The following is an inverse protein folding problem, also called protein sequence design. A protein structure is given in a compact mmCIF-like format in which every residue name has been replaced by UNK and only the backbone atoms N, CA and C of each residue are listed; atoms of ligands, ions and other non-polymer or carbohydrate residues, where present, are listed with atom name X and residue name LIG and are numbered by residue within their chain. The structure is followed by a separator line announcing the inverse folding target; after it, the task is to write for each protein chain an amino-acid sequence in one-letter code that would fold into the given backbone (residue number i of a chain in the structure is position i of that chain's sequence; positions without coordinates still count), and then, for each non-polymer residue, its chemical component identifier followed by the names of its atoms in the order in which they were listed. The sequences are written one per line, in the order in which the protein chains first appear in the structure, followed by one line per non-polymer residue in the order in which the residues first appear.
data_IF_498002621415
#
_entry.id   IF_498002621415
#
_cell.length_a   1.000
_cell.length_b   1.000
_cell.length_c   1.000
_cell.angle_alpha   90.00
_cell.angle_beta   90.00
_cell.angle_gamma   90.00
#
_symmetry.space_group_name_H-M   'P 1'
#
loop_
_entity.id
_entity.type
_entity.pdbx_description
1 polymer ?
#
# COMPACT_ATOMS: atom_id res chain seq x y z
N UNK A 1 -22.69 -8.15 17.76
CA UNK A 1 -21.67 -8.67 17.47
C UNK A 1 -20.75 -6.79 17.19
N UNK A 2 -20.05 -6.85 17.74
CA UNK A 2 -18.88 -5.92 17.70
C UNK A 2 -17.89 -6.31 16.83
N UNK A 3 -18.17 -5.56 15.74
CA UNK A 3 -17.38 -5.91 14.64
C UNK A 3 -15.49 -5.24 14.99
N UNK A 4 -14.50 -5.85 14.54
CA UNK A 4 -13.32 -5.96 15.34
C UNK A 4 -12.76 -4.70 14.62
N UNK A 5 -13.06 -3.46 14.71
CA UNK A 5 -12.69 -2.22 14.08
C UNK A 5 -10.93 -2.28 14.77
N UNK A 6 -10.59 -2.51 16.06
CA UNK A 6 -9.29 -2.65 16.24
C UNK A 6 -8.46 -3.59 15.32
N UNK A 7 -8.41 -4.62 14.88
CA UNK A 7 -8.27 -5.38 13.79
C UNK A 7 -8.12 -4.87 12.36
N UNK A 8 -9.34 -4.04 12.31
CA UNK A 8 -9.40 -3.10 10.94
C UNK A 8 -8.42 -1.65 10.51
N UNK A 9 -8.14 -1.29 11.67
CA UNK A 9 -7.44 -0.35 12.08
C UNK A 9 -5.82 -0.63 12.23
N UNK A 10 -5.43 -1.55 13.06
CA UNK A 10 -4.43 -2.48 12.51
C UNK A 10 -3.85 -3.31 11.19
N UNK A 11 -4.49 -3.47 10.72
CA UNK A 11 -4.45 -3.91 9.50
C UNK A 11 -4.43 -2.21 8.47
N UNK A 12 -4.83 -1.84 8.81
CA UNK A 12 -4.87 -0.47 7.75
C UNK A 12 -3.67 0.59 7.87
N UNK A 13 -2.80 0.29 9.28
CA UNK A 13 -1.53 0.40 9.87
C UNK A 13 -1.06 -0.10 8.81
N UNK A 14 -0.85 -1.70 9.16
CA UNK A 14 0.08 -2.71 8.47
C UNK A 14 -0.30 -2.10 6.71
N UNK A 15 -0.97 -2.20 6.23
CA UNK A 15 -0.96 -2.08 5.04
C UNK A 15 -0.39 -0.69 4.53
N UNK A 16 -0.51 0.52 4.91
CA UNK A 16 0.06 1.64 5.24
C UNK A 16 1.52 1.62 4.97
N UNK A 17 2.29 0.85 6.67
CA UNK A 17 3.95 0.72 6.22
C UNK A 17 3.99 -0.47 5.40
N UNK A 18 3.48 -1.18 4.92
CA UNK A 18 4.01 -2.29 3.62
C UNK A 18 3.60 -1.27 1.78
N UNK A 19 3.16 -0.26 1.83
CA UNK A 19 3.12 0.92 0.96
C UNK A 19 4.10 1.67 1.07
N UNK A 20 4.49 2.42 1.94
CA UNK A 20 5.41 3.40 2.09
C UNK A 20 6.87 2.73 1.92
N UNK A 21 6.90 1.43 2.29
CA UNK A 21 8.13 0.41 2.00
C UNK A 21 8.39 0.21 0.89
N UNK A 22 7.48 -0.14 -0.17
CA UNK A 22 7.61 -0.53 -1.60
C UNK A 22 7.46 0.73 -2.26
N UNK A 23 7.43 1.84 -1.69
CA UNK A 23 7.80 3.35 -2.88
C UNK A 23 9.03 3.40 -2.44
N UNK A 24 9.43 3.31 -1.37
CA UNK A 24 11.16 3.77 -0.81
C UNK A 24 11.74 2.18 -1.62
N UNK A 25 11.55 1.21 -1.91
CA UNK A 25 11.70 0.16 -2.82
C UNK A 25 12.26 0.78 -4.44
N UNK A 26 10.99 1.12 -4.77
CA UNK A 26 10.80 1.76 -6.10
C UNK A 26 11.59 2.91 -6.46
N UNK A 27 11.92 3.60 -5.46
CA UNK A 27 12.73 4.92 -6.05
C UNK A 27 14.29 4.15 -5.70
N UNK A 28 14.41 3.33 -5.11
CA UNK A 28 15.79 2.94 -4.63
C UNK A 28 16.39 1.98 -6.10
N UNK A 29 15.34 1.20 -6.43
CA UNK A 29 15.36 0.73 -7.91
C UNK A 29 15.60 1.56 -9.28
N UNK A 30 14.70 2.76 -9.50
CA UNK A 30 14.87 3.64 -10.16
C UNK A 30 16.20 4.46 -10.14
N UNK A 31 16.32 4.79 -8.56
CA UNK A 31 17.98 5.39 -8.35
C UNK A 31 19.25 4.55 -8.86
N UNK A 32 18.62 3.17 -8.49
CA UNK A 32 19.93 2.29 -9.05
C UNK A 32 20.21 2.01 -10.63
N UNK A 33 19.68 2.62 -11.36
CA UNK A 33 19.62 2.70 -13.08
C UNK A 33 21.50 3.04 -13.33
N UNK A 34 21.85 2.13 -13.98
CA UNK A 34 23.51 2.52 -14.50
C UNK A 34 23.17 3.16 -15.90
N UNK A 35 24.70 3.63 -15.88
CA UNK A 35 24.98 4.40 -17.18
C UNK A 35 25.57 3.38 -18.13
N UNK A 36 24.68 3.78 -19.41
CA UNK A 36 24.82 2.92 -20.30
C UNK A 36 26.90 2.66 -21.04
N UNK A 37 27.18 3.02 -20.42
CA UNK A 37 28.78 3.17 -21.07
C UNK A 37 29.58 2.25 -20.03
N UNK A 38 29.26 2.11 -18.47
CA UNK A 38 29.79 2.07 -17.69
C UNK A 38 31.11 0.73 -18.17
N UNK A 39 30.07 -0.51 -18.77
CA UNK A 39 31.02 -1.49 -19.02
C UNK A 39 31.30 -1.71 -20.57
N UNK A 40 31.19 -0.34 -21.39
CA UNK A 40 31.69 -0.13 -22.53
C UNK A 40 31.24 -1.15 -23.39
N UNK A 41 30.96 -1.36 -24.81
CA UNK A 41 30.21 -1.57 -25.75
C UNK A 41 30.19 -2.91 -25.66
N UNK A 42 31.08 -3.99 -25.11
CA UNK A 42 30.83 -5.48 -24.76
C UNK A 42 29.28 -5.49 -23.87
N UNK A 43 29.47 -4.48 -22.50
CA UNK A 43 28.47 -5.12 -21.99
C UNK A 43 27.00 -4.25 -22.14
N UNK A 44 26.99 -3.20 -23.13
CA UNK A 44 26.06 -2.04 -23.42
C UNK A 44 24.82 -3.19 -23.05
N UNK A 45 24.54 -4.57 -23.98
CA UNK A 45 23.20 -5.25 -24.11
C UNK A 45 22.79 -5.22 -22.71
N UNK A 46 23.89 -5.72 -22.15
CA UNK A 46 23.51 -5.90 -20.67
C UNK A 46 22.83 -5.30 -19.74
N UNK A 47 23.65 -3.89 -19.51
CA UNK A 47 23.26 -2.98 -19.09
C UNK A 47 21.76 -2.40 -19.45
N UNK A 48 21.36 -2.32 -21.07
CA UNK A 48 20.18 -2.19 -21.09
C UNK A 48 18.95 -3.46 -20.16
N UNK A 49 19.53 -4.54 -21.12
CA UNK A 49 18.48 -5.31 -19.98
C UNK A 49 18.37 -5.37 -18.37
N UNK A 50 19.42 -4.77 -18.11
CA UNK A 50 19.53 -4.57 -15.98
C UNK A 50 18.46 -3.27 -16.33
N UNK A 51 18.59 -2.36 -16.67
CA UNK A 51 18.19 -0.92 -16.68
C UNK A 51 16.49 -1.31 -17.16
N UNK A 52 16.35 -2.43 -17.87
CA UNK A 52 14.59 -2.54 -18.38
C UNK A 52 14.14 -3.49 -16.96
N UNK A 53 14.98 -4.17 -16.72
CA UNK A 53 14.54 -4.93 -15.24
C UNK A 53 14.49 -4.26 -14.10
N UNK A 54 15.21 -3.77 -13.73
CA UNK A 54 15.32 -2.30 -12.69
C UNK A 54 13.92 -1.70 -13.20
N UNK A 55 13.56 -1.01 -13.70
CA UNK A 55 12.81 0.14 -14.75
C UNK A 55 11.21 -0.95 -14.53
N UNK A 56 11.04 -2.32 -14.83
CA UNK A 56 9.90 -3.03 -14.47
C UNK A 56 9.74 -3.56 -13.18
N UNK A 57 10.68 -3.69 -12.42
CA UNK A 57 10.72 -3.92 -10.95
C UNK A 57 10.02 -2.77 -9.89
N UNK A 58 10.85 -1.87 -10.38
CA UNK A 58 10.06 -0.42 -9.67
C UNK A 58 8.73 0.31 -9.99
N UNK A 59 8.15 -0.04 -11.17
CA UNK A 59 6.64 0.14 -11.36
C UNK A 59 5.89 -1.21 -11.01
N UNK A 60 6.13 -2.54 -10.77
CA UNK A 60 5.74 -3.02 -10.29
C UNK A 60 5.37 -3.07 -8.62
N UNK A 61 6.69 -2.70 -7.72
CA UNK A 61 6.48 -2.21 -6.50
C UNK A 61 5.53 -0.47 -6.44
N UNK A 62 5.25 -0.03 -7.24
CA UNK A 62 4.36 1.21 -7.63
C UNK A 62 3.31 0.77 -7.60
N UNK A 63 3.19 -0.05 -8.40
CA UNK A 63 1.28 -0.22 -8.78
C UNK A 63 1.29 -1.33 -7.27
N UNK A 64 2.33 -2.05 -6.60
CA UNK A 64 1.36 -2.51 -5.38
C UNK A 64 1.29 -1.57 -3.89
N UNK A 65 1.98 -0.60 -4.45
CA UNK A 65 2.00 0.10 -2.80
C UNK A 65 0.76 0.97 -3.49
N UNK A 66 0.55 1.11 -4.27
CA UNK A 66 -0.86 1.82 -5.22
C UNK A 66 -2.51 0.65 -4.36
N UNK A 67 -2.03 -0.26 -4.43
CA UNK A 67 -3.37 -1.20 -4.01
C UNK A 67 -3.49 -1.20 -2.72
N UNK A 68 -2.33 -1.16 -1.93
CA UNK A 68 -1.97 -1.29 -0.60
C UNK A 68 -2.65 -0.34 0.30
N UNK A 69 -2.33 1.05 -0.63
CA UNK A 69 -3.09 2.66 0.11
C UNK A 69 -4.52 2.28 0.34
N UNK A 70 -4.88 1.57 -1.39
CA UNK A 70 -6.40 1.39 -1.93
C UNK A 70 -7.12 0.63 -0.43
N UNK A 71 -6.43 -0.09 -0.17
CA UNK A 71 -6.83 -1.05 0.72
C UNK A 71 -6.62 -0.90 2.30
N UNK A 72 -5.99 -0.18 2.73
CA UNK A 72 -5.79 0.79 3.84
C UNK A 72 -7.05 1.96 3.99
N UNK A 73 -7.56 2.61 2.77
CA UNK A 73 -8.48 3.19 2.52
C UNK A 73 -9.71 2.67 3.04
N UNK A 74 -10.08 1.45 2.33
CA UNK A 74 -11.10 0.56 2.40
C UNK A 74 -11.27 0.14 3.56
N UNK A 75 -10.18 -0.34 4.65
CA UNK A 75 -9.90 -1.09 5.87
C UNK A 75 -10.58 0.16 6.76
N UNK A 76 -10.45 1.67 6.49
CA UNK A 76 -10.73 2.89 7.48
C UNK A 76 -12.08 2.98 7.12
N UNK A 77 -12.74 3.02 6.03
CA UNK A 77 -13.98 3.25 5.62
C UNK A 77 -14.88 2.37 6.12
N UNK A 78 -14.64 1.04 6.33
CA UNK A 78 -15.46 -0.01 7.05
C UNK A 78 -15.43 0.03 8.41
N UNK A 79 -14.01 0.39 8.71
CA UNK A 79 -14.32 0.49 10.11
C UNK A 79 -14.97 1.49 11.08
N UNK A 80 -15.28 2.58 9.88
CA UNK A 80 -15.98 4.01 10.38
C UNK A 80 -17.55 3.76 10.38
N UNK A 81 -17.87 2.83 9.35
CA UNK A 81 -19.20 2.23 8.72
C UNK A 81 -19.73 1.55 10.57
N UNK A 82 -18.97 0.75 10.32
CA UNK A 82 -19.57 -0.22 11.86
C UNK A 82 -19.38 0.82 12.88
N UNK A 83 -18.68 1.19 13.37
CA UNK A 83 -18.55 2.69 14.76
C UNK A 83 -20.30 3.15 14.10
N UNK A 84 -20.21 3.38 13.21
CA UNK A 84 -21.88 4.27 12.82
C UNK A 84 -22.72 3.27 13.28
N UNK A 85 -22.90 2.23 13.18
CA UNK A 85 -24.14 1.32 13.15
C UNK A 85 -23.81 0.99 14.35
N UNK A 86 -22.83 1.00 14.92
CA UNK A 86 -23.18 0.49 16.61
C UNK A 86 -23.29 1.93 17.56
N UNK A 87 -23.05 3.25 16.67
CA UNK A 87 -23.86 3.99 17.85
C UNK A 87 -25.38 4.69 17.31
N UNK A 88 -25.60 3.97 16.13
CA UNK A 88 -26.82 4.35 15.87
C UNK A 88 -27.91 2.83 16.56
N UNK A 89 -27.61 1.83 16.77
CA UNK A 89 -28.22 0.96 17.35
C UNK A 89 -28.12 0.81 19.02
N UNK A 90 -27.18 1.61 19.30
CA UNK A 90 -26.68 2.26 21.12
C UNK A 90 -28.31 3.54 21.18
N UNK A 91 -27.98 4.27 20.36
CA UNK A 91 -29.10 5.45 20.55
C UNK A 91 -30.51 4.78 20.23
N UNK A 92 -31.40 4.21 19.51
CA UNK A 92 -32.06 3.12 19.09
C UNK A 92 -32.69 2.46 20.34
N UNK A 93 -31.66 1.81 20.93
CA UNK A 93 -31.91 1.07 22.19
C UNK A 93 -32.17 2.19 23.63
N UNK A 94 -31.39 3.21 23.54
CA UNK A 94 -31.67 3.83 24.81
C UNK A 94 -32.58 5.10 24.42
N UNK A 95 -33.47 5.19 23.44
CA UNK A 95 -35.29 5.47 22.88
C UNK A 95 -35.82 4.64 23.70
N UNK A 96 -35.81 3.45 23.19
CA UNK A 96 -36.71 2.35 23.37
C UNK A 96 -36.91 2.27 24.53
N UNK A 97 -36.03 2.54 25.60
CA UNK A 97 -36.23 2.38 27.48
C UNK A 97 -36.74 3.62 27.82
N UNK A 98 -36.34 4.73 27.13
CA UNK A 98 -37.15 6.12 27.87
C UNK A 98 -38.37 6.55 27.73
#
# INVERSE_FOLDING_TARGET
MIADTSGLRALGATHRDHADALAAIAAALTAATVGADALGSVGTAYLIALNEALAHAADRATVLAARLTAATATAGATAAAYRDAEGHAGQSIQRAWA
#
